data_IF_782312025287
#
_entry.id   IF_782312025287
#
_cell.length_a   1.000
_cell.length_b   1.000
_cell.length_c   1.000
_cell.angle_alpha   90.00
_cell.angle_beta   90.00
_cell.angle_gamma   90.00
#
_symmetry.space_group_name_H-M   'P 1'
#
loop_
_entity.id
_entity.type
_entity.pdbx_description
1 polymer ?
#
# COMPACT_ATOMS: atom_id res chain seq x y z
N UNK A 1 43.21 53.07 29.41
CA UNK A 1 43.40 53.31 28.10
C UNK A 1 42.30 53.31 27.39
N UNK A 2 42.25 54.40 26.51
CA UNK A 2 41.13 54.81 25.99
C UNK A 2 40.70 54.28 24.85
N UNK A 3 39.61 54.20 23.96
CA UNK A 3 39.13 53.77 22.78
C UNK A 3 37.49 53.22 22.68
N UNK A 4 36.64 53.75 22.78
CA UNK A 4 35.68 55.08 21.89
C UNK A 4 35.55 54.04 20.75
N UNK A 5 34.57 54.28 20.16
CA UNK A 5 34.57 54.43 18.56
C UNK A 5 33.13 53.34 18.09
N UNK A 6 32.04 54.27 17.81
CA UNK A 6 30.71 54.16 17.17
C UNK A 6 29.66 53.06 17.56
N UNK A 7 28.41 53.28 17.85
CA UNK A 7 27.44 54.36 17.72
C UNK A 7 27.13 54.31 15.94
N UNK A 8 25.44 54.28 15.87
CA UNK A 8 24.58 55.02 14.86
C UNK A 8 24.83 53.52 14.04
N UNK A 9 23.54 53.67 13.26
CA UNK A 9 21.59 54.29 13.27
C UNK A 9 20.88 52.67 12.82
N UNK A 10 19.68 52.67 12.98
CA UNK A 10 18.75 53.73 12.89
C UNK A 10 17.61 52.57 11.58
N UNK A 11 16.46 52.50 11.89
CA UNK A 11 15.13 52.92 11.24
C UNK A 11 15.19 51.97 9.61
N UNK A 12 14.56 51.23 9.39
CA UNK A 12 13.79 51.10 8.22
C UNK A 12 12.35 50.45 8.61
N UNK A 13 11.06 51.32 8.69
CA UNK A 13 9.49 50.41 8.32
C UNK A 13 9.61 49.83 7.31
N UNK A 14 9.21 48.72 7.45
CA UNK A 14 8.31 48.18 5.90
C UNK A 14 7.36 46.99 6.32
N UNK A 15 5.70 47.25 7.08
CA UNK A 15 5.07 47.86 5.69
C UNK A 15 4.67 46.38 4.44
N UNK A 16 3.73 46.19 4.21
CA UNK A 16 3.50 45.37 3.38
C UNK A 16 3.63 44.08 3.41
N UNK A 17 2.43 43.43 4.32
CA UNK A 17 1.99 41.53 3.87
C UNK A 17 2.07 41.77 2.42
N UNK A 18 2.54 41.74 1.47
CA UNK A 18 1.84 40.52 0.07
C UNK A 18 2.38 39.17 -0.12
N UNK A 19 1.42 38.82 -0.14
CA UNK A 19 1.47 37.25 -0.97
C UNK A 19 1.40 35.84 -0.88
N UNK A 20 0.04 35.62 -1.27
CA UNK A 20 -0.35 33.97 -1.49
C UNK A 20 -0.51 33.29 0.19
N UNK A 21 -2.19 33.66 0.30
CA UNK A 21 -2.88 32.40 0.38
C UNK A 21 -2.81 31.99 -1.32
N UNK A 22 -1.79 30.79 -0.73
CA UNK A 22 -2.25 29.66 -2.25
C UNK A 22 -3.64 29.12 -1.86
N UNK A 23 -4.43 29.65 -2.29
CA UNK A 23 -5.70 28.87 -3.02
C UNK A 23 -5.59 28.01 -3.83
N UNK A 24 -5.60 26.94 -3.87
CA UNK A 24 -5.17 26.28 -4.41
C UNK A 24 -6.44 26.36 -5.50
N UNK A 25 -6.83 26.81 -6.51
CA UNK A 25 -7.83 27.04 -7.71
C UNK A 25 -7.99 25.28 -8.00
N UNK A 26 -9.20 25.31 -8.17
CA UNK A 26 -9.65 23.63 -8.32
C UNK A 26 -9.19 23.40 -9.86
N UNK A 27 -8.21 22.50 -10.04
CA UNK A 27 -7.30 22.12 -11.30
C UNK A 27 -8.95 21.92 -12.83
N UNK A 28 -8.29 22.74 -13.65
CA UNK A 28 -9.17 23.35 -15.04
C UNK A 28 -9.99 21.25 -15.30
N UNK A 29 -10.99 22.39 -15.39
CA UNK A 29 -12.01 20.95 -16.43
C UNK A 29 -11.55 19.86 -17.25
N UNK A 30 -11.13 19.00 -16.17
CA UNK A 30 -9.91 17.69 -17.09
C UNK A 30 -11.46 17.16 -17.80
N UNK A 31 -11.65 17.18 -19.32
CA UNK A 31 -12.59 16.44 -20.25
C UNK A 31 -12.56 14.84 -19.57
N UNK A 32 -14.01 14.24 -19.62
CA UNK A 32 -13.89 12.53 -19.25
C UNK A 32 -13.16 12.04 -20.03
N UNK A 33 -12.61 12.56 -20.91
CA UNK A 33 -12.34 11.14 -21.47
C UNK A 33 -10.00 11.25 -21.10
N UNK A 34 -9.52 12.56 -20.93
CA UNK A 34 -8.18 12.55 -20.19
C UNK A 34 -8.39 12.25 -19.03
N UNK A 35 -9.71 11.95 -17.90
CA UNK A 35 -9.65 11.69 -16.61
C UNK A 35 -10.12 10.12 -16.50
N UNK A 36 -10.36 9.51 -17.82
CA UNK A 36 -10.47 7.99 -17.80
C UNK A 36 -9.45 7.30 -18.17
N UNK A 37 -8.62 8.61 -19.20
CA UNK A 37 -7.01 7.68 -19.42
C UNK A 37 -6.43 7.97 -18.78
N UNK A 38 -6.46 9.07 -17.67
CA UNK A 38 -5.21 9.05 -16.40
C UNK A 38 -5.66 8.26 -15.19
N UNK A 39 -6.59 8.17 -15.39
CA UNK A 39 -7.14 6.52 -14.36
C UNK A 39 -6.85 5.17 -15.08
N UNK A 40 -7.31 5.12 -16.21
CA UNK A 40 -6.22 3.47 -16.68
C UNK A 40 -5.32 3.69 -17.15
N UNK A 41 -4.16 4.43 -16.62
CA UNK A 41 -2.92 4.87 -16.86
C UNK A 41 -2.17 4.84 -15.27
N UNK A 42 -3.37 4.03 -14.48
CA UNK A 42 -2.76 4.05 -13.02
C UNK A 42 -1.57 3.06 -13.24
N UNK A 43 -0.75 2.49 -11.99
CA UNK A 43 0.60 2.56 -12.01
C UNK A 43 0.82 0.83 -11.28
N UNK A 44 1.80 0.11 -11.97
CA UNK A 44 2.32 -1.10 -11.69
C UNK A 44 1.61 -1.72 -10.27
N UNK A 45 1.23 -2.98 -10.30
CA UNK A 45 0.59 -3.29 -8.76
C UNK A 45 1.48 -3.02 -7.55
N UNK A 46 1.17 -2.39 -6.53
CA UNK A 46 1.72 -2.35 -5.16
C UNK A 46 2.39 -4.05 -5.10
N UNK A 47 3.36 -4.46 -4.24
CA UNK A 47 4.44 -5.58 -3.71
C UNK A 47 4.38 -4.75 -2.11
N UNK A 48 4.48 -5.72 -1.52
CA UNK A 48 5.13 -6.00 -0.20
C UNK A 48 5.50 -6.97 -0.06
N UNK A 49 6.93 -7.18 0.71
CA UNK A 49 7.75 -7.65 1.12
C UNK A 49 7.43 -8.45 2.68
N UNK A 50 7.07 -9.58 2.72
CA UNK A 50 6.74 -10.20 3.95
C UNK A 50 7.64 -11.61 4.08
N UNK A 51 8.13 -12.04 5.41
CA UNK A 51 8.76 -13.17 5.66
C UNK A 51 7.36 -14.51 5.94
N UNK A 52 7.74 -14.93 4.64
CA UNK A 52 6.18 -16.70 4.98
C UNK A 52 6.71 -17.76 5.01
N UNK A 53 7.16 -18.58 6.21
CA UNK A 53 7.50 -19.61 6.25
C UNK A 53 9.18 -19.69 6.95
N UNK A 54 9.72 -18.97 6.94
CA UNK A 54 10.97 -18.18 7.39
C UNK A 54 11.83 -17.73 6.25
N UNK A 55 10.89 -17.42 4.91
CA UNK A 55 11.20 -17.11 3.59
C UNK A 55 10.64 -15.67 3.28
N UNK A 56 11.38 -14.98 2.28
CA UNK A 56 11.45 -13.66 1.97
C UNK A 56 10.21 -13.72 0.65
N UNK A 57 9.09 -13.49 0.50
CA UNK A 57 8.42 -13.40 -0.60
C UNK A 57 7.38 -11.85 -0.90
N UNK A 58 7.02 -11.73 -1.94
CA UNK A 58 6.54 -10.52 -2.62
C UNK A 58 4.92 -10.72 -2.42
N UNK A 59 4.42 -10.09 -1.96
CA UNK A 59 3.22 -9.95 -1.80
C UNK A 59 2.61 -8.89 -3.08
N UNK A 60 1.82 -9.38 -4.01
CA UNK A 60 1.32 -8.84 -5.26
C UNK A 60 -0.23 -8.19 -4.64
N UNK A 61 -0.44 -7.07 -4.97
CA UNK A 61 -1.91 -6.15 -4.75
C UNK A 61 -2.81 -7.03 -5.86
N UNK A 62 -3.62 -7.63 -5.09
CA UNK A 62 -4.66 -8.39 -6.18
C UNK A 62 -5.26 -7.10 -7.14
N UNK A 63 -6.01 -7.36 -8.74
CA UNK A 63 -7.08 -6.46 -9.66
C UNK A 63 -8.31 -7.03 -8.41
N UNK A 64 -9.08 -5.60 -9.43
CA UNK A 64 -10.73 -5.78 -8.83
C UNK A 64 -11.03 -6.88 -9.54
N UNK A 65 -10.88 -7.76 -10.34
CA UNK A 65 -11.50 -9.05 -10.83
C UNK A 65 -10.71 -9.48 -9.62
N UNK A 66 -9.68 -10.19 -9.54
CA UNK A 66 -9.27 -11.18 -8.62
C UNK A 66 -9.65 -10.83 -6.88
N UNK A 67 -9.89 -9.35 -6.04
CA UNK A 67 -10.70 -9.44 -5.13
C UNK A 67 -11.60 -9.77 -5.22
N UNK A 68 -13.05 -9.79 -6.62
CA UNK A 68 -14.63 -10.04 -6.52
C UNK A 68 -14.24 -12.00 -6.45
N UNK A 69 -13.58 -12.34 -6.76
CA UNK A 69 -13.08 -14.20 -7.02
C UNK A 69 -12.93 -14.66 -5.40
N UNK A 70 -12.04 -13.65 -4.80
CA UNK A 70 -11.30 -13.66 -3.65
C UNK A 70 -12.89 -13.51 -2.31
N UNK A 71 -13.78 -12.60 -2.70
CA UNK A 71 -15.18 -12.63 -2.22
C UNK A 71 -15.87 -13.58 -2.40
N UNK A 72 -15.93 -14.05 -3.27
CA UNK A 72 -16.74 -15.25 -4.31
C UNK A 72 -16.54 -16.65 -3.42
N UNK A 73 -15.44 -16.83 -2.83
CA UNK A 73 -14.82 -18.03 -2.50
C UNK A 73 -14.93 -17.75 -1.10
N UNK A 74 -16.17 -18.25 -0.24
CA UNK A 74 -16.63 -17.31 1.00
C UNK A 74 -15.17 -17.49 1.88
N UNK A 75 -15.40 -16.38 2.47
CA UNK A 75 -14.58 -15.00 3.38
C UNK A 75 -14.53 -15.72 4.81
N UNK A 76 -13.20 -16.77 4.84
CA UNK A 76 -12.86 -17.96 6.06
C UNK A 76 -11.47 -18.18 6.02
N UNK A 77 -11.58 -19.25 6.75
CA UNK A 77 -9.66 -19.70 6.97
C UNK A 77 -9.36 -20.05 5.70
N UNK A 78 -10.20 -20.48 4.34
CA UNK A 78 -10.11 -20.43 2.82
C UNK A 78 -9.54 -18.97 2.48
N UNK A 79 -9.74 -18.32 2.59
CA UNK A 79 -9.45 -17.10 2.30
C UNK A 79 -8.34 -16.41 1.99
N UNK A 80 -7.80 -16.45 3.25
CA UNK A 80 -5.53 -16.83 3.13
C UNK A 80 -5.08 -17.65 2.24
N UNK A 81 -5.45 -18.78 2.14
CA UNK A 81 -4.82 -19.68 1.59
C UNK A 81 -4.96 -19.89 0.17
N UNK A 82 -5.74 -19.24 -0.22
CA UNK A 82 -6.28 -18.43 -1.78
C UNK A 82 -5.22 -17.59 -1.71
N UNK A 83 -5.37 -16.46 -1.10
CA UNK A 83 -4.34 -15.16 -1.15
C UNK A 83 -2.67 -14.98 -1.41
N UNK A 84 -2.74 -16.42 -0.26
CA UNK A 84 -1.01 -16.65 -0.48
C UNK A 84 -0.60 -17.61 -2.16
N UNK A 85 -1.53 -18.23 -3.00
CA UNK A 85 -1.38 -19.16 -3.79
C UNK A 85 -1.76 -18.26 -5.02
N UNK A 86 -2.21 -17.01 -5.10
CA UNK A 86 -2.54 -15.76 -6.07
C UNK A 86 -1.38 -15.17 -5.96
N UNK A 87 -1.58 -14.95 -5.01
CA UNK A 87 -0.40 -13.46 -4.88
C UNK A 87 0.54 -13.63 -4.18
N UNK A 88 1.34 -14.46 -3.62
CA UNK A 88 2.66 -14.54 -3.34
C UNK A 88 3.83 -14.91 -4.01
N UNK A 89 4.59 -14.30 -4.74
CA UNK A 89 5.55 -14.32 -5.99
C UNK A 89 6.85 -14.36 -4.91
N UNK A 90 7.84 -15.38 -6.02
CA UNK A 90 9.48 -15.36 -5.56
C UNK A 90 9.31 -13.70 -5.67
N UNK A 91 10.74 -13.09 -4.76
CA UNK A 91 11.26 -11.97 -4.50
C UNK A 91 11.58 -11.30 -5.69
N UNK A 92 10.85 -9.90 -6.52
CA UNK A 92 11.62 -9.73 -8.03
C UNK A 92 10.95 -10.07 -8.61
N UNK A 93 10.28 -11.23 -8.88
CA UNK A 93 9.74 -11.64 -10.52
C UNK A 93 8.35 -11.78 -10.11
N UNK A 94 7.62 -11.86 -11.18
CA UNK A 94 5.82 -12.46 -11.71
C UNK A 94 5.34 -13.63 -11.31
N UNK A 95 6.77 -14.63 -10.70
CA UNK A 95 6.18 -15.94 -10.66
C UNK A 95 5.43 -16.50 -9.54
N UNK A 96 4.74 -17.13 -9.71
CA UNK A 96 3.88 -17.50 -8.21
C UNK A 96 4.82 -18.90 -7.72
N UNK A 97 5.17 -18.45 -6.43
CA UNK A 97 5.20 -19.39 -5.21
C UNK A 97 4.53 -20.87 -5.61
N UNK A 98 3.47 -20.89 -5.08
CA UNK A 98 2.33 -21.81 -5.33
C UNK A 98 1.60 -21.97 -6.30
N UNK A 99 0.98 -22.93 -6.66
CA UNK A 99 -0.35 -23.47 -7.68
C UNK A 99 -1.54 -23.78 -6.72
N UNK A 100 -2.49 -23.94 -7.70
CA UNK A 100 -4.09 -24.12 -7.35
C UNK A 100 -3.50 -25.98 -6.50
N UNK A 101 -3.03 -26.93 -6.65
CA UNK A 101 -2.99 -28.14 -6.55
C UNK A 101 -2.22 -28.14 -5.07
N UNK A 102 -1.55 -27.14 -4.81
CA UNK A 102 -0.99 -27.08 -3.02
C UNK A 102 -2.07 -26.65 -1.92
N UNK A 103 -3.12 -26.71 -2.88
CA UNK A 103 -4.17 -25.70 -1.12
C UNK A 103 -4.65 -26.57 -0.41
N UNK A 104 -4.99 -27.92 -0.96
CA UNK A 104 -5.03 -28.73 0.84
C UNK A 104 -3.90 -28.70 1.76
N UNK A 105 -2.76 -29.16 0.58
CA UNK A 105 -1.34 -29.03 1.88
C UNK A 105 -1.32 -28.06 2.25
N UNK A 106 -1.66 -26.18 2.30
CA UNK A 106 -1.11 -25.22 2.78
C UNK A 106 -2.46 -24.94 3.68
N UNK A 107 -3.77 -25.84 3.28
CA UNK A 107 -5.02 -25.42 4.39
C UNK A 107 -4.42 -26.23 5.59
N UNK A 108 -3.80 -27.25 5.43
CA UNK A 108 -3.47 -28.16 6.38
C UNK A 108 -2.21 -28.02 7.01
N UNK A 109 -1.34 -27.16 6.31
CA UNK A 109 -0.16 -26.78 7.65
C UNK A 109 -1.13 -25.76 8.97
N UNK A 110 0.24 -26.13 10.05
CA UNK A 110 -0.16 -25.25 11.58
C UNK A 110 -0.70 -23.87 11.16
N UNK A 111 -1.38 -23.00 11.19
CA UNK A 111 -1.17 -21.95 11.60
C UNK A 111 0.01 -20.79 12.81
N UNK A 112 0.66 -20.56 12.33
CA UNK A 112 1.58 -19.76 12.89
C UNK A 112 2.02 -17.89 12.74
N UNK A 113 2.43 -17.55 13.39
CA UNK A 113 2.53 -16.01 13.20
C UNK A 113 2.51 -15.53 11.64
N UNK A 114 3.70 -16.88 10.84
CA UNK A 114 3.19 -15.84 9.13
C UNK A 114 2.36 -16.14 8.60
N UNK A 115 1.10 -16.52 9.21
CA UNK A 115 -0.12 -16.31 8.32
C UNK A 115 -0.64 -15.43 8.54
N UNK A 116 -0.32 -14.39 9.90
CA UNK A 116 -0.51 -13.36 10.56
C UNK A 116 0.04 -12.37 9.82
N UNK A 117 1.29 -12.43 9.27
CA UNK A 117 2.05 -11.65 8.91
C UNK A 117 1.38 -11.50 7.34
N UNK A 118 1.13 -12.46 7.20
CA UNK A 118 0.24 -11.92 5.40
C UNK A 118 -0.52 -11.73 5.53
N UNK A 119 -1.95 -11.91 6.27
CA UNK A 119 -3.33 -11.85 6.93
C UNK A 119 -3.19 -10.33 6.32
N UNK A 120 -2.14 -9.89 7.53
CA UNK A 120 -1.92 -8.16 7.53
C UNK A 120 -1.18 -7.49 6.53
N UNK A 121 -0.67 -8.08 5.63
CA UNK A 121 -0.03 -7.75 4.22
C UNK A 121 -1.01 -7.55 3.27
N UNK A 122 -1.78 -8.49 3.47
CA UNK A 122 -2.90 -8.42 2.25
C UNK A 122 -3.99 -7.43 2.74
N UNK A 123 -4.04 -7.29 4.03
CA UNK A 123 -5.16 -6.30 4.43
C UNK A 123 -5.04 -4.92 4.03
N UNK A 124 -3.63 -4.44 4.45
CA UNK A 124 -2.82 -3.23 3.54
C UNK A 124 -2.77 -3.10 2.88
N UNK A 125 -2.57 -4.29 1.30
CA UNK A 125 -3.00 -4.06 0.22
C UNK A 125 -4.16 -3.76 -0.53
N UNK A 126 -5.50 -4.28 0.00
CA UNK A 126 -6.72 -4.36 -0.24
C UNK A 126 -7.50 -3.21 0.51
N UNK A 127 -6.78 -2.86 1.51
CA UNK A 127 -7.71 -2.19 2.03
C UNK A 127 -9.20 -3.06 2.90
N UNK A 128 -8.99 -4.41 2.91
CA UNK A 128 -9.99 -4.88 3.59
C UNK A 128 -9.41 -5.85 4.56
N UNK A 129 -10.42 -6.09 5.41
CA UNK A 129 -10.06 -6.70 6.80
C UNK A 129 -10.14 -7.97 6.59
N UNK A 130 -9.30 -9.12 6.55
CA UNK A 130 -9.36 -10.38 6.36
C UNK A 130 -9.63 -10.85 7.94
N UNK A 131 -10.53 -11.73 8.35
CA UNK A 131 -11.15 -12.36 9.54
C UNK A 131 -9.94 -13.36 9.42
N UNK A 132 -9.42 -13.44 10.84
CA UNK A 132 -8.14 -14.34 11.12
C UNK A 132 -9.12 -15.28 12.10
N UNK A 133 -8.60 -17.12 12.08
CA UNK A 133 -9.57 -17.59 12.94
C UNK A 133 -9.16 -17.65 13.85
N UNK A 134 -10.64 -17.64 14.99
CA UNK A 134 -10.88 -17.11 16.30
C UNK A 134 -10.30 -18.83 16.86
N UNK A 135 -9.32 -19.01 17.36
CA UNK A 135 -9.08 -20.25 18.25
C UNK A 135 -9.99 -20.65 19.49
N UNK A 136 -10.86 -21.93 19.23
CA UNK A 136 -11.18 -22.60 19.92
C UNK A 136 -10.21 -23.24 21.01
#
# INVERSE_FOLDING_TARGET
>A
MAKDVTATNLATEQDDLPSAVVETAPKANMTREELRAAMLAMKEPKVEKVKFLGMDIDLRQPTVGGMADMQRVQVGQNGLVIAVIQYACVPGTQDRIFEADDFDMLQNMPFDASWADVANAVGRLTSVNIPLPSGN
#
